data_IF_224664615087
#
_entry.id   IF_224664615087
#
_cell.length_a   1.000
_cell.length_b   1.000
_cell.length_c   1.000
_cell.angle_alpha   90.00
_cell.angle_beta   90.00
_cell.angle_gamma   90.00
#
_symmetry.space_group_name_H-M   'P 1'
#
loop_
_entity.id
_entity.type
_entity.pdbx_description
1 polymer ?
#
# COMPACT_ATOMS: atom_id res chain seq x y z
N UNK A 1 1.47 14.00 -43.34
CA UNK A 1 2.26 13.81 -42.11
C UNK A 1 1.24 14.80 -41.08
N UNK A 2 1.48 13.18 -40.06
CA UNK A 2 0.41 13.73 -38.68
C UNK A 2 1.37 14.08 -37.80
N UNK A 3 1.10 15.49 -37.52
CA UNK A 3 2.06 15.93 -36.07
C UNK A 3 1.46 15.81 -35.08
N UNK A 4 1.63 14.94 -33.80
CA UNK A 4 0.92 14.97 -32.43
C UNK A 4 1.10 16.23 -32.13
N UNK A 5 -0.10 16.81 -30.96
CA UNK A 5 0.12 17.73 -30.26
C UNK A 5 1.17 17.56 -29.41
N UNK A 6 1.46 17.86 -29.43
CA UNK A 6 2.91 17.18 -28.14
C UNK A 6 1.81 17.63 -26.34
N UNK A 7 1.37 19.10 -26.69
CA UNK A 7 0.56 19.59 -25.32
C UNK A 7 -0.46 18.40 -24.91
N UNK A 8 -0.87 17.62 -25.45
CA UNK A 8 -1.71 16.78 -25.40
C UNK A 8 -1.48 15.29 -24.78
N UNK A 9 0.05 14.96 -24.42
CA UNK A 9 1.06 14.17 -24.23
C UNK A 9 1.29 14.62 -22.68
N UNK A 10 0.93 15.75 -22.13
CA UNK A 10 1.57 16.09 -20.91
C UNK A 10 0.56 16.10 -19.90
N UNK A 11 -0.52 15.84 -19.90
CA UNK A 11 -1.39 15.31 -19.28
C UNK A 11 -1.73 13.77 -18.97
N UNK A 12 -0.83 13.27 -19.48
CA UNK A 12 -1.42 11.17 -19.39
C UNK A 12 0.11 10.46 -18.55
N UNK A 13 -0.21 11.22 -16.95
CA UNK A 13 0.60 10.47 -15.95
C UNK A 13 0.85 11.40 -14.87
N UNK A 14 0.15 12.52 -14.46
CA UNK A 14 0.31 12.91 -13.14
C UNK A 14 -0.47 11.98 -11.79
N UNK A 15 0.27 11.20 -11.17
CA UNK A 15 -0.68 10.19 -10.14
C UNK A 15 -1.01 11.27 -9.09
N UNK A 16 -2.24 11.00 -8.63
CA UNK A 16 -3.03 12.14 -7.76
C UNK A 16 -4.27 11.22 -7.22
N UNK A 17 -4.41 11.18 -5.66
CA UNK A 17 -5.72 11.33 -5.09
C UNK A 17 -6.28 12.43 -4.85
N UNK A 18 -7.59 11.70 -5.04
CA UNK A 18 -8.70 13.01 -3.72
C UNK A 18 -9.38 12.87 -2.87
N UNK A 19 -9.11 13.43 -1.93
CA UNK A 19 -9.54 13.46 -1.07
C UNK A 19 -10.53 14.64 0.24
N UNK A 20 -11.18 14.24 0.29
CA UNK A 20 -12.98 15.37 0.90
C UNK A 20 -12.99 16.19 -0.77
N UNK A 21 -12.47 15.85 -1.58
CA UNK A 21 -12.79 17.03 -3.17
C UNK A 21 -11.65 17.77 -3.38
N UNK A 22 -10.91 17.19 -2.53
CA UNK A 22 -9.65 18.26 -2.90
C UNK A 22 -8.18 16.81 -3.86
N UNK A 23 -7.81 17.35 -5.14
CA UNK A 23 -7.06 16.50 -5.72
C UNK A 23 -5.55 16.54 -5.03
N UNK A 24 -4.53 15.75 -4.85
CA UNK A 24 -3.54 15.63 -3.81
C UNK A 24 -2.64 15.35 -4.91
N UNK A 25 -1.50 15.69 -5.44
CA UNK A 25 -0.45 15.27 -6.75
C UNK A 25 0.27 14.39 -5.41
N UNK A 26 0.57 13.40 -6.51
CA UNK A 26 1.38 12.05 -5.65
C UNK A 26 3.14 12.33 -6.26
N UNK A 27 3.64 13.86 -6.64
CA UNK A 27 4.80 14.22 -6.65
C UNK A 27 5.62 14.41 -5.30
N UNK A 28 7.08 14.24 -5.07
CA UNK A 28 7.72 13.77 -6.35
C UNK A 28 7.70 12.18 -6.65
N UNK A 29 8.52 11.92 -7.39
CA UNK A 29 8.13 10.43 -7.70
C UNK A 29 8.85 9.68 -6.52
N UNK A 30 8.56 8.26 -6.54
CA UNK A 30 9.13 7.68 -5.54
C UNK A 30 10.59 7.41 -5.46
N UNK A 31 11.43 7.27 -4.42
CA UNK A 31 12.90 6.68 -3.98
C UNK A 31 13.39 5.32 -4.76
N UNK A 32 14.36 4.87 -5.07
CA UNK A 32 14.32 3.42 -5.70
C UNK A 32 14.18 2.63 -4.08
N UNK A 33 14.39 3.03 -2.96
CA UNK A 33 14.18 2.00 -1.90
C UNK A 33 12.76 1.92 -1.22
N UNK A 34 12.03 3.23 -2.12
CA UNK A 34 10.44 3.20 -2.09
C UNK A 34 10.09 1.83 -2.77
N UNK A 35 10.23 1.74 -4.46
CA UNK A 35 10.22 1.13 -5.31
C UNK A 35 10.20 -0.23 -4.98
N UNK A 36 12.07 -0.78 -4.67
CA UNK A 36 12.37 -2.30 -4.28
C UNK A 36 11.25 -2.53 -3.35
N UNK A 37 11.22 -1.79 -2.05
CA UNK A 37 10.33 -2.38 -1.20
C UNK A 37 9.04 -2.61 -1.24
N UNK A 38 8.71 -1.82 -1.77
CA UNK A 38 6.86 -2.29 -2.23
C UNK A 38 6.67 -2.99 -3.33
N UNK A 39 7.81 -3.77 -4.05
CA UNK A 39 8.02 -4.78 -5.39
C UNK A 39 8.24 -5.97 -4.67
N UNK A 40 9.25 -6.22 -3.52
CA UNK A 40 9.64 -7.00 -2.61
C UNK A 40 8.14 -7.92 -1.43
N UNK A 41 7.48 -6.84 -1.58
CA UNK A 41 5.95 -7.27 -0.80
C UNK A 41 5.21 -7.91 -1.69
N UNK A 42 4.86 -7.09 -2.60
CA UNK A 42 4.19 -6.71 -3.59
C UNK A 42 4.42 -8.59 -4.63
N UNK A 43 5.67 -8.90 -4.73
CA UNK A 43 6.03 -10.13 -5.23
C UNK A 43 5.46 -11.80 -4.72
N UNK A 44 5.93 -11.23 -3.47
CA UNK A 44 5.53 -12.03 -2.47
C UNK A 44 3.74 -12.98 -2.42
N UNK A 45 3.24 -11.76 -1.82
CA UNK A 45 1.70 -11.68 -1.61
C UNK A 45 1.78 -12.01 -3.55
N UNK A 46 1.97 -11.45 -4.30
CA UNK A 46 0.73 -12.39 -5.75
C UNK A 46 1.93 -13.64 -6.21
N UNK A 47 2.48 -14.21 -5.61
CA UNK A 47 3.09 -15.44 -5.80
C UNK A 47 2.49 -16.62 -4.66
N UNK A 48 2.07 -15.79 -3.48
CA UNK A 48 1.06 -16.59 -2.14
C UNK A 48 -0.79 -16.44 -3.01
N UNK A 49 -1.03 -15.75 -3.24
CA UNK A 49 -2.22 -15.65 -3.94
C UNK A 49 -2.95 -16.24 -5.17
N UNK A 50 -1.30 -17.02 -6.07
CA UNK A 50 -1.52 -17.23 -7.53
C UNK A 50 -2.71 -18.23 -7.91
N UNK A 51 -3.38 -18.94 -6.55
CA UNK A 51 -4.58 -19.77 -6.47
C UNK A 51 -5.86 -19.23 -5.53
N UNK A 52 -5.83 -17.93 -5.48
CA UNK A 52 -6.76 -17.21 -5.05
C UNK A 52 -7.77 -16.96 -5.93
N UNK A 53 -9.12 -16.36 -5.50
CA UNK A 53 -9.73 -15.41 -6.10
C UNK A 53 -9.32 -14.10 -5.86
N UNK A 54 -8.53 -13.49 -4.98
CA UNK A 54 -8.37 -12.38 -4.73
C UNK A 54 -6.92 -12.07 -6.10
N UNK A 55 -6.92 -10.61 -6.21
CA UNK A 55 -5.76 -10.00 -6.97
C UNK A 55 -5.42 -8.51 -5.89
N UNK A 56 -3.70 -8.59 -6.34
CA UNK A 56 -2.70 -7.97 -6.07
C UNK A 56 -2.39 -7.09 -6.85
N UNK A 57 -2.74 -6.01 -6.05
CA UNK A 57 -2.00 -4.35 -6.97
C UNK A 57 -1.03 -3.57 -6.22
N UNK A 58 -0.37 -3.49 -7.09
CA UNK A 58 0.88 -2.45 -7.05
C UNK A 58 0.71 -1.01 -7.57
N UNK A 59 0.34 -0.32 -6.99
CA UNK A 59 0.20 1.52 -7.50
C UNK A 59 -0.89 1.29 -8.90
N UNK A 60 -1.57 2.41 -9.29
CA UNK A 60 -2.18 2.10 -10.40
C UNK A 60 -3.35 1.97 -10.44
N UNK A 61 -4.12 1.56 -9.35
CA UNK A 61 -5.38 1.71 -9.23
C UNK A 61 -6.21 2.45 -8.40
N UNK A 62 -7.56 2.90 -8.63
CA UNK A 62 -8.01 4.15 -7.77
C UNK A 62 -8.51 3.03 -6.62
N UNK A 63 -8.45 3.06 -5.33
CA UNK A 63 -9.40 2.66 -4.44
C UNK A 63 -10.35 4.01 -4.03
N UNK A 64 -11.97 3.51 -4.88
CA UNK A 64 -13.14 4.45 -4.32
C UNK A 64 -13.36 4.12 -2.91
N UNK A 65 -13.33 4.74 -1.79
CA UNK A 65 -13.57 4.46 -0.76
C UNK A 65 -14.39 5.25 -0.30
N UNK A 66 -15.52 6.13 -1.20
CA UNK A 66 -16.95 6.97 -0.93
C UNK A 66 -17.87 6.17 -1.78
N UNK A 67 -18.77 6.33 -1.08
CA UNK A 67 -20.07 6.03 -1.89
C UNK A 67 -21.06 7.08 -2.27
N UNK A 68 -20.91 8.06 -1.52
CA UNK A 68 -21.48 9.44 -1.92
C UNK A 68 -20.64 10.47 -2.72
N UNK A 69 -19.57 10.39 -3.24
CA UNK A 69 -18.59 10.99 -3.95
C UNK A 69 -17.44 10.07 -4.90
N UNK A 70 -16.75 10.85 -5.66
CA UNK A 70 -15.75 10.67 -6.34
C UNK A 70 -14.32 10.18 -5.77
N UNK A 71 -14.09 11.08 -4.68
CA UNK A 71 -12.70 10.54 -3.84
C UNK A 71 -12.46 9.77 -3.87
N UNK A 72 -10.95 9.35 -3.97
CA UNK A 72 -10.30 8.34 -4.11
C UNK A 72 -8.33 7.99 -3.46
N UNK A 73 -8.27 7.20 -3.04
CA UNK A 73 -6.73 7.11 -2.97
C UNK A 73 -6.19 5.95 -4.11
N UNK A 74 -4.97 6.01 -4.45
CA UNK A 74 -4.00 5.33 -4.96
C UNK A 74 -2.72 4.52 -3.86
N UNK A 75 -3.29 3.48 -3.10
CA UNK A 75 -2.23 2.76 -2.75
C UNK A 75 -0.99 2.36 -3.23
N UNK A 76 -0.27 2.25 -2.16
CA UNK A 76 1.39 1.63 -2.80
C UNK A 76 1.23 0.31 -2.97
N UNK A 77 0.51 -0.62 -2.20
CA UNK A 77 -0.06 -2.13 -2.24
C UNK A 77 -1.40 -2.50 -1.95
N UNK A 78 -2.42 -3.40 -2.72
CA UNK A 78 -3.79 -3.18 -1.80
C UNK A 78 -4.43 -4.59 -2.92
N UNK A 79 -4.54 -5.27 -1.85
CA UNK A 79 -5.59 -6.84 -2.28
C UNK A 79 -7.11 -6.69 -2.78
N UNK A 80 -7.69 -7.30 -3.51
CA UNK A 80 -8.82 -6.79 -4.00
C UNK A 80 -9.38 -8.44 -4.39
N UNK A 81 -10.59 -9.20 -3.43
CA UNK A 81 -11.20 -9.84 -3.03
C UNK A 81 -12.48 -10.23 -4.21
N UNK A 82 -13.00 -8.68 -4.54
CA UNK A 82 -14.73 -8.95 -5.49
C UNK A 82 -14.02 -8.41 -6.63
N UNK A 83 -13.59 -9.73 -7.81
CA UNK A 83 -13.54 -8.81 -9.15
C UNK A 83 -14.83 -8.22 -9.72
N UNK A 84 -15.74 -8.42 -9.01
CA UNK A 84 -16.74 -7.58 -9.85
C UNK A 84 -16.94 -6.19 -9.10
N UNK A 85 -16.26 -5.63 -8.26
CA UNK A 85 -16.05 -4.40 -7.57
C UNK A 85 -15.09 -3.94 -8.09
N UNK A 86 -14.42 -4.45 -9.58
CA UNK A 86 -12.96 -3.63 -10.08
C UNK A 86 -13.50 -3.05 -11.52
N UNK A 87 -13.58 -1.82 -11.87
CA UNK A 87 -14.29 -1.16 -13.26
C UNK A 87 -13.20 0.25 -13.36
N UNK A 88 -12.95 -0.56 -14.60
CA UNK A 88 -11.71 0.25 -15.37
C UNK A 88 -9.99 0.06 -14.31
N UNK A 89 -9.97 1.20 -14.09
CA UNK A 89 -8.82 1.29 -13.25
C UNK A 89 -9.23 1.48 -11.39
N UNK A 90 -10.53 0.93 -11.24
CA UNK A 90 -11.32 1.62 -9.94
C UNK A 90 -11.39 0.62 -9.12
N UNK A 91 -11.11 0.22 -8.40
CA UNK A 91 -11.67 -0.56 -7.50
C UNK A 91 -12.79 -0.06 -5.80
N UNK A 92 -14.10 -0.43 -6.36
CA UNK A 92 -14.97 0.15 -5.36
C UNK A 92 -15.43 -0.80 -4.51
N UNK A 93 -14.70 -1.96 -4.09
CA UNK A 93 -15.45 -3.23 -2.90
C UNK A 93 -14.48 -2.25 -1.56
N UNK A 94 -14.31 -3.06 -0.31
CA UNK A 94 -13.36 -3.06 0.53
C UNK A 94 -12.50 -4.00 0.50
N UNK A 95 -10.66 -3.41 0.39
CA UNK A 95 -9.69 -4.02 0.43
C UNK A 95 -9.97 -5.23 1.48
N UNK A 96 -8.70 -6.23 1.38
CA UNK A 96 -8.50 -7.34 2.55
C UNK A 96 -7.39 -6.82 3.30
N UNK A 97 -6.43 -6.09 2.37
CA UNK A 97 -5.32 -5.38 2.68
C UNK A 97 -5.11 -4.43 2.23
N UNK A 98 -4.32 -3.30 3.03
CA UNK A 98 -3.65 -2.06 2.13
C UNK A 98 -1.55 -2.18 2.97
N UNK A 99 -1.29 -1.45 2.13
CA UNK A 99 0.08 -1.58 2.60
C UNK A 99 0.78 -0.03 1.66
N UNK A 100 0.91 0.80 2.90
CA UNK A 100 1.66 2.58 2.45
C UNK A 100 3.24 1.94 2.33
N UNK A 101 3.86 2.62 1.81
CA UNK A 101 5.23 2.51 2.28
C UNK A 101 5.70 4.49 1.71
N UNK A 102 6.18 4.44 3.61
CA UNK A 102 6.18 6.09 3.62
C UNK A 102 7.48 6.84 3.36
N UNK A 103 7.54 7.78 2.80
CA UNK A 103 8.36 8.85 2.59
C UNK A 103 8.41 10.19 3.67
N UNK A 104 9.29 10.89 3.51
CA UNK A 104 9.46 11.78 4.47
C UNK A 104 8.16 12.91 4.13
N UNK A 105 7.97 12.98 3.08
CA UNK A 105 7.14 14.08 2.32
C UNK A 105 5.25 13.39 2.60
N UNK A 106 5.01 12.06 2.71
CA UNK A 106 3.99 11.34 2.36
C UNK A 106 3.30 10.80 4.12
N UNK A 107 4.52 10.08 4.88
CA UNK A 107 4.62 9.94 6.16
C UNK A 107 3.17 10.37 7.16
N UNK A 108 2.83 11.74 6.52
CA UNK A 108 1.33 12.53 7.52
C UNK A 108 0.85 12.48 7.38
N UNK A 109 0.45 12.24 5.41
CA UNK A 109 -0.65 11.85 5.23
C UNK A 109 -1.14 10.32 5.52
N UNK A 110 -0.10 9.19 5.31
CA UNK A 110 -0.54 7.93 5.63
C UNK A 110 -0.33 7.37 6.53
N UNK A 111 -0.20 8.06 7.82
CA UNK A 111 -0.37 7.93 9.33
C UNK A 111 -1.17 8.68 9.45
N UNK A 112 -1.73 9.82 9.12
CA UNK A 112 -2.83 10.63 9.43
C UNK A 112 -4.38 10.51 9.04
N UNK A 113 -4.84 11.00 7.44
CA UNK A 113 -5.95 11.06 6.92
C UNK A 113 -5.83 9.84 6.24
N UNK A 114 -5.16 9.19 5.30
CA UNK A 114 -5.21 8.03 4.63
C UNK A 114 -5.37 7.16 5.95
N UNK A 115 -4.48 6.68 6.53
CA UNK A 115 -5.21 5.33 7.65
C UNK A 115 -6.38 5.97 8.52
N UNK A 116 -7.35 6.94 8.59
CA UNK A 116 -8.55 7.22 8.72
C UNK A 116 -9.50 6.54 7.83
N UNK A 117 -9.54 6.89 6.63
CA UNK A 117 -9.70 6.65 5.62
C UNK A 117 -9.86 4.73 4.97
N UNK A 118 -8.98 4.34 5.53
CA UNK A 118 -9.20 2.74 5.09
C UNK A 118 -9.79 2.07 6.61
N UNK A 119 -9.53 2.97 8.01
CA UNK A 119 -10.09 2.58 8.96
C UNK A 119 -11.95 2.85 8.81
N UNK A 120 -11.92 3.62 8.63
CA UNK A 120 -13.54 3.81 8.21
C UNK A 120 -14.26 3.01 6.77
N UNK A 121 -13.52 2.80 6.08
CA UNK A 121 -13.96 2.52 4.81
C UNK A 121 -13.77 0.47 5.11
N UNK A 122 -13.28 0.16 6.59
CA UNK A 122 -13.67 -1.67 6.70
C UNK A 122 -12.40 -2.08 6.30
N UNK A 123 -11.20 -1.87 5.75
CA UNK A 123 -9.58 -2.04 5.45
C UNK A 123 -9.63 -2.68 6.81
N UNK A 124 -9.70 -4.68 6.41
CA UNK A 124 -8.89 -4.84 7.80
C UNK A 124 -8.08 -5.11 8.33
N UNK A 125 -7.09 -4.92 7.40
CA UNK A 125 -5.24 -5.15 7.37
C UNK A 125 -4.61 -4.01 7.18
N UNK A 126 -3.95 -2.80 7.50
CA UNK A 126 -3.23 -2.00 7.43
C UNK A 126 -1.86 -1.71 7.49
N UNK A 127 -0.86 -2.18 6.78
CA UNK A 127 0.54 -1.58 6.92
C UNK A 127 1.07 -0.58 6.16
N UNK A 128 2.47 0.42 7.50
CA UNK A 128 2.59 1.34 7.14
C UNK A 128 3.93 0.31 7.03
N UNK A 129 4.87 1.00 5.82
CA UNK A 129 6.47 0.52 5.64
C UNK A 129 7.00 1.46 5.50
N UNK A 130 8.59 1.45 6.59
CA UNK A 130 9.31 2.95 6.25
C UNK A 130 10.59 2.13 5.80
N UNK A 131 11.07 2.25 4.55
CA UNK A 131 12.11 1.79 3.63
C UNK A 131 13.52 2.55 4.66
N UNK A 132 13.67 3.89 4.66
CA UNK A 132 14.96 4.57 5.64
C UNK A 132 15.01 3.91 6.87
N UNK A 133 13.93 4.14 8.16
CA UNK A 133 13.82 2.86 9.28
C UNK A 133 13.93 2.01 9.35
N UNK A 134 13.73 1.12 7.72
CA UNK A 134 13.43 -0.50 7.69
C UNK A 134 12.47 -0.97 8.95
N UNK A 135 11.17 -0.13 9.10
CA UNK A 135 10.43 -0.45 10.05
C UNK A 135 8.99 -0.92 9.26
N UNK A 136 8.45 -1.57 9.86
CA UNK A 136 6.67 -2.51 9.49
C UNK A 136 6.05 -2.02 10.58
N UNK A 137 5.04 -1.02 10.52
CA UNK A 137 3.90 -1.10 11.44
C UNK A 137 2.76 -1.82 10.70
N UNK A 138 1.86 -2.52 11.62
CA UNK A 138 0.83 -3.51 11.06
C UNK A 138 -0.45 -3.19 12.41
N UNK A 139 -1.22 -2.48 11.49
CA UNK A 139 -2.90 -2.29 12.28
C UNK A 139 -3.31 -3.15 11.60
N UNK A 140 -4.90 -3.80 12.55
CA UNK A 140 -5.45 -4.46 12.49
C UNK A 140 -7.07 -3.64 12.86
N UNK A 141 -7.87 -3.54 12.05
CA UNK A 141 -9.29 -3.43 12.22
C UNK A 141 -10.40 -3.77 13.78
N UNK A 142 -10.04 -3.33 14.78
CA UNK A 142 -11.09 -4.44 16.08
C UNK A 142 -11.88 -3.47 16.25
N UNK A 143 -13.53 -3.40 16.27
CA UNK A 143 -14.26 -2.85 17.02
C UNK A 143 -14.66 -1.61 15.96
N UNK A 144 -14.05 -1.76 14.93
CA UNK A 144 -14.47 -0.42 13.86
C UNK A 144 -13.15 0.64 14.55
N UNK A 145 -12.35 0.06 14.71
CA UNK A 145 -10.83 0.97 14.83
C UNK A 145 -9.64 0.55 14.58
N UNK A 146 -8.38 1.19 14.14
CA UNK A 146 -7.17 0.51 14.29
C UNK A 146 -6.30 0.36 15.00
N UNK A 147 -6.29 -0.51 15.83
CA UNK A 147 -5.16 -0.94 16.76
C UNK A 147 -4.18 -1.20 16.35
N UNK A 148 -2.62 -1.13 16.34
CA UNK A 148 -1.34 -1.33 16.55
C UNK A 148 -1.23 -2.88 16.88
N UNK A 149 -0.65 -3.77 15.85
CA UNK A 149 -0.61 -5.14 16.45
C UNK A 149 0.45 -5.65 16.73
N UNK A 150 1.31 -5.00 15.81
CA UNK A 150 2.76 -5.10 16.03
C UNK A 150 3.73 -4.17 15.21
N UNK A 151 4.88 -4.15 15.40
CA UNK A 151 5.78 -2.49 15.16
C UNK A 151 7.07 -3.56 15.21
N UNK A 152 7.84 -3.13 13.84
CA UNK A 152 9.40 -4.17 13.82
C UNK A 152 9.85 -3.05 13.42
N UNK A 153 11.49 -3.01 13.76
CA UNK A 153 12.62 -2.22 12.83
C UNK A 153 13.62 -3.29 12.82
N UNK A 154 14.18 -3.95 11.42
CA UNK A 154 15.06 -4.51 10.86
C UNK A 154 16.09 -4.02 11.68
N UNK A 155 16.44 -5.08 12.60
CA UNK A 155 18.29 -4.89 13.09
C UNK A 155 18.89 -6.84 12.05
N UNK A 156 20.03 -6.65 11.39
CA UNK A 156 20.41 -7.52 10.63
C UNK A 156 21.52 -7.65 10.74
N UNK A 157 22.26 -6.90 11.59
CA UNK A 157 24.12 -7.35 12.52
C UNK A 157 23.29 -9.00 13.27
N UNK A 158 23.42 -9.64 12.73
CA UNK A 158 24.20 -11.14 13.52
C UNK A 158 24.54 -11.16 15.21
N UNK A 159 25.43 -10.04 15.44
CA UNK A 159 26.24 -9.92 16.39
C UNK A 159 25.26 -9.12 17.57
N UNK A 160 24.18 -8.10 17.05
CA UNK A 160 23.23 -7.75 17.97
C UNK A 160 22.38 -8.54 18.97
N UNK A 161 22.23 -8.31 20.06
CA UNK A 161 20.78 -8.48 21.17
C UNK A 161 19.35 -8.48 20.56
N UNK A 162 19.17 -7.76 19.19
CA UNK A 162 18.24 -7.18 19.13
C UNK A 162 18.09 -7.95 17.42
N UNK A 163 18.62 -8.72 17.36
CA UNK A 163 19.09 -9.37 15.91
C UNK A 163 17.64 -10.27 15.21
N UNK A 164 16.86 -9.73 14.52
CA UNK A 164 15.33 -10.04 13.68
C UNK A 164 15.09 -10.29 12.15
N UNK A 165 16.57 -10.89 11.58
CA UNK A 165 16.16 -10.24 10.10
C UNK A 165 15.29 -11.48 9.60
N UNK A 166 15.33 -12.40 10.59
CA UNK A 166 14.15 -13.81 9.89
C UNK A 166 13.18 -13.61 10.38
N UNK A 167 13.00 -12.59 11.58
CA UNK A 167 11.60 -12.47 11.77
C UNK A 167 10.37 -12.66 11.07
N UNK A 168 9.31 -13.54 11.18
CA UNK A 168 8.23 -13.88 10.22
C UNK A 168 6.75 -12.76 10.61
N UNK A 169 6.02 -11.88 9.69
CA UNK A 169 5.25 -11.56 9.39
C UNK A 169 4.40 -12.61 8.39
N UNK A 170 3.08 -12.38 8.65
CA UNK A 170 2.12 -13.70 7.96
C UNK A 170 0.19 -12.25 8.40
N UNK A 171 0.21 -12.12 6.97
CA UNK A 171 -0.85 -11.44 6.60
C UNK A 171 -2.40 -12.32 7.16
N UNK A 172 -3.17 -11.42 8.07
CA UNK A 172 -3.94 -11.78 8.92
C UNK A 172 -5.18 -12.74 8.19
N UNK A 173 -5.47 -11.99 6.88
CA UNK A 173 -6.48 -13.07 5.82
C UNK A 173 -6.06 -14.04 4.67
N UNK A 174 -4.59 -14.00 4.95
CA UNK A 174 -4.18 -14.78 4.04
C UNK A 174 -2.83 -15.94 4.18
N UNK A 175 -2.44 -17.06 4.30
CA UNK A 175 -1.25 -17.65 4.54
C UNK A 175 -0.06 -17.69 3.62
N UNK A 176 0.03 -16.15 4.01
CA UNK A 176 1.14 -15.57 3.02
C UNK A 176 2.34 -15.09 4.47
N UNK A 177 3.48 -15.71 3.98
CA UNK A 177 4.35 -14.89 5.20
C UNK A 177 5.45 -14.76 4.72
N UNK A 178 6.94 -13.52 4.91
CA UNK A 178 7.33 -13.12 4.47
C UNK A 178 8.25 -12.46 5.95
N UNK A 179 9.75 -12.39 5.88
CA UNK A 179 10.18 -12.39 6.57
C UNK A 179 11.15 -10.61 6.77
N UNK A 180 11.14 -10.31 8.03
CA UNK A 180 11.88 -8.94 7.81
C UNK A 180 12.42 -8.55 6.56
N UNK A 181 13.50 -9.30 6.43
CA UNK A 181 14.53 -9.75 5.07
C UNK A 181 14.15 -9.40 3.83
N UNK A 182 12.87 -10.15 3.93
CA UNK A 182 12.69 -10.43 1.83
C UNK A 182 11.62 -8.80 2.14
N UNK A 183 11.59 -7.86 3.23
CA UNK A 183 11.18 -6.67 2.91
C UNK A 183 11.88 -5.92 2.33
N UNK A 184 13.33 -6.15 3.01
CA UNK A 184 13.80 -4.79 3.42
C UNK A 184 15.38 -5.49 2.34
N UNK A 185 15.76 -6.13 1.84
CA UNK A 185 16.66 -6.35 0.77
C UNK A 185 16.60 -5.28 -0.37
N UNK A 186 18.08 -5.33 -0.22
CA UNK A 186 18.37 -3.60 -1.10
C UNK A 186 19.62 -4.53 -2.13
#
# INVERSE_FOLDING_TARGET
MYTPNLDSLAEEGIRDEKINGEINDMSPAPSYQHSVVTNNINCIIKAGLKNSMCLVFMENIDYKYSKENDDYLEPDIIICCDRNAIRGNAYYGTPKFVAETISPSTVKRDRGIKKNIYETSGVEEYWIISPIERAVEIYYLKDGKYEIEESYILDDDEASEHYNSKQEITLRAFPITMTLEDIFVI
#
